data_IF_779275817750
#
_entry.id   IF_779275817750
#
_cell.length_a   1.000
_cell.length_b   1.000
_cell.length_c   1.000
_cell.angle_alpha   90.00
_cell.angle_beta   90.00
_cell.angle_gamma   90.00
#
_symmetry.space_group_name_H-M   'P 1'
#
loop_
_entity.id
_entity.type
_entity.pdbx_description
1 polymer ?
#
# COMPACT_ATOMS: atom_id res chain seq x y z
N UNK A 1 -13.39 -3.85 -4.54
CA UNK A 1 -13.43 -4.01 -3.18
C UNK A 1 -14.47 -5.04 -2.37
N UNK A 2 -16.32 -5.06 -3.31
CA UNK A 2 -17.08 -5.82 -2.88
C UNK A 2 -16.35 -7.65 -2.94
N UNK A 3 -15.92 -7.69 -3.76
CA UNK A 3 -15.12 -9.40 -3.87
C UNK A 3 -14.66 -9.75 -2.66
N UNK A 4 -13.56 -8.86 -2.47
CA UNK A 4 -12.87 -8.95 -1.64
C UNK A 4 -13.29 -9.45 0.09
N UNK A 5 -14.35 -8.30 0.44
CA UNK A 5 -14.89 -8.14 1.34
C UNK A 5 -16.01 -9.18 1.79
N UNK A 6 -16.55 -9.93 0.50
CA UNK A 6 -17.38 -10.89 0.92
C UNK A 6 -16.94 -12.39 0.70
N UNK A 7 -15.47 -12.56 0.36
CA UNK A 7 -14.39 -13.33 0.32
C UNK A 7 -13.94 -13.62 1.91
N UNK A 8 -13.42 -12.17 2.52
CA UNK A 8 -13.38 -12.15 3.36
C UNK A 8 -14.35 -13.01 5.01
N UNK A 9 -15.32 -12.09 4.77
CA UNK A 9 -16.82 -12.63 5.47
C UNK A 9 -17.03 -13.89 5.68
N UNK A 10 -17.20 -14.61 4.59
CA UNK A 10 -16.89 -16.37 4.09
C UNK A 10 -16.11 -16.70 4.43
N UNK A 11 -14.96 -16.58 4.85
CA UNK A 11 -13.60 -17.03 5.19
C UNK A 11 -13.86 -16.66 7.25
N UNK A 12 -13.78 -15.66 7.87
CA UNK A 12 -14.11 -15.46 8.72
C UNK A 12 -15.22 -16.16 9.35
N UNK A 13 -16.86 -16.62 8.65
CA UNK A 13 -17.80 -17.16 8.82
C UNK A 13 -16.88 -18.89 9.31
N UNK A 14 -16.48 -19.61 7.99
CA UNK A 14 -16.05 -20.80 7.73
C UNK A 14 -15.07 -21.00 9.00
N UNK A 15 -14.12 -20.55 9.09
CA UNK A 15 -12.36 -20.77 10.03
C UNK A 15 -13.11 -20.04 11.37
N UNK A 16 -13.42 -19.16 11.69
CA UNK A 16 -13.72 -18.09 12.83
C UNK A 16 -15.28 -18.65 13.39
N UNK A 17 -15.96 -18.71 12.88
CA UNK A 17 -17.22 -19.13 13.05
C UNK A 17 -18.06 -17.64 13.57
N UNK A 18 -17.59 -16.51 13.01
CA UNK A 18 -17.57 -15.14 13.15
C UNK A 18 -18.63 -14.50 12.15
N UNK A 19 -19.65 -13.83 12.53
CA UNK A 19 -21.15 -13.81 11.42
C UNK A 19 -20.46 -12.00 11.30
N UNK A 20 -20.45 -11.60 9.84
CA UNK A 20 -20.14 -10.08 9.30
C UNK A 20 -21.10 -9.44 9.01
N UNK A 21 -21.55 -8.38 8.70
CA UNK A 21 -22.17 -7.75 8.34
C UNK A 21 -21.96 -6.59 7.19
N UNK A 22 -21.85 -6.63 5.82
CA UNK A 22 -20.93 -5.51 5.13
C UNK A 22 -21.78 -4.81 4.59
N UNK A 23 -21.58 -3.48 5.19
CA UNK A 23 -22.04 -2.16 5.28
C UNK A 23 -21.11 -1.50 3.94
N UNK A 24 -22.11 -1.15 2.73
CA UNK A 24 -21.39 0.04 1.48
C UNK A 24 -22.23 1.35 1.96
N UNK A 25 -21.21 2.00 1.93
CA UNK A 25 -21.36 3.82 2.52
C UNK A 25 -21.15 4.75 1.27
N UNK A 26 -22.22 6.07 1.06
CA UNK A 26 -21.31 6.86 0.19
C UNK A 26 -20.17 7.14 0.33
N UNK A 27 -18.90 7.62 -0.12
CA UNK A 27 -17.59 7.88 -0.04
C UNK A 27 -17.25 9.41 0.95
N UNK A 28 -18.40 9.68 1.50
CA UNK A 28 -18.50 11.25 2.22
C UNK A 28 -18.61 10.99 3.71
N UNK A 29 -20.20 10.04 3.71
CA UNK A 29 -20.44 9.37 4.94
C UNK A 29 -19.35 8.33 5.33
N UNK A 30 -18.61 7.31 4.54
CA UNK A 30 -17.57 6.78 4.98
C UNK A 30 -16.70 7.47 5.78
N UNK A 31 -15.99 8.78 5.12
CA UNK A 31 -15.25 9.44 5.04
C UNK A 31 -15.42 10.17 6.71
N UNK A 32 -16.27 10.75 7.19
CA UNK A 32 -16.79 11.46 8.35
C UNK A 32 -17.09 9.76 9.23
N UNK A 33 -17.76 9.31 9.13
CA UNK A 33 -17.48 7.71 10.03
C UNK A 33 -16.05 7.08 10.42
N UNK A 34 -15.16 7.16 9.35
CA UNK A 34 -13.84 6.91 9.66
C UNK A 34 -13.31 7.82 10.46
N UNK A 35 -12.99 9.64 10.58
CA UNK A 35 -13.02 10.46 11.13
C UNK A 35 -13.57 10.33 12.95
N UNK A 36 -14.44 10.39 12.96
CA UNK A 36 -15.38 9.98 14.13
C UNK A 36 -14.86 8.33 15.01
N UNK A 37 -14.52 7.67 14.01
CA UNK A 37 -14.48 6.07 14.55
C UNK A 37 -15.65 5.60 14.49
N UNK A 38 -16.97 5.80 13.97
CA UNK A 38 -18.29 5.43 13.72
C UNK A 38 -18.00 3.90 13.16
N UNK A 39 -17.15 2.89 13.58
CA UNK A 39 -17.18 1.75 12.84
C UNK A 39 -16.67 0.69 13.97
N UNK A 40 -17.26 -0.60 13.72
CA UNK A 40 -16.19 -2.08 14.02
C UNK A 40 -15.20 -2.18 13.48
N UNK A 41 -15.32 -2.57 12.50
CA UNK A 41 -14.18 -2.82 11.45
C UNK A 41 -14.32 -1.92 10.23
N UNK A 42 -13.11 -1.29 9.75
CA UNK A 42 -13.30 -0.08 8.34
C UNK A 42 -12.18 -0.80 7.56
N UNK A 43 -12.49 -0.96 6.26
CA UNK A 43 -11.38 -1.56 5.31
C UNK A 43 -11.23 0.01 4.16
N UNK A 44 -9.94 0.26 4.41
CA UNK A 44 -8.95 1.41 3.88
C UNK A 44 -7.89 0.92 3.08
N UNK A 45 -7.70 1.64 2.24
CA UNK A 45 -6.37 1.28 1.57
C UNK A 45 -5.55 2.98 1.53
N UNK A 46 -4.16 3.15 1.07
CA UNK A 46 -3.49 3.97 1.07
C UNK A 46 -2.30 4.13 -0.56
N UNK A 47 -2.15 4.89 -0.94
CA UNK A 47 -1.50 5.12 -1.96
C UNK A 47 -0.07 5.91 -1.29
N UNK A 48 0.98 5.42 -1.15
CA UNK A 48 2.21 6.45 -1.37
C UNK A 48 2.08 7.54 -1.32
N UNK A 49 2.53 8.90 -0.82
CA UNK A 49 2.36 10.43 -1.32
C UNK A 49 3.50 10.61 -2.09
N UNK A 50 4.92 9.58 -1.30
CA UNK A 50 6.12 9.43 -2.11
C UNK A 50 7.03 7.97 -1.86
N UNK A 51 7.78 8.02 -3.24
CA UNK A 51 8.75 6.70 -2.86
C UNK A 51 9.56 6.23 -1.55
N UNK A 52 8.90 6.15 -0.82
CA UNK A 52 9.59 5.89 0.85
C UNK A 52 8.49 5.16 1.92
N UNK A 53 9.11 3.66 2.47
CA UNK A 53 8.59 2.98 3.46
C UNK A 53 7.57 4.05 4.59
N UNK A 54 8.43 4.95 4.88
CA UNK A 54 7.71 5.91 5.92
C UNK A 54 6.35 6.45 6.00
N UNK A 55 6.39 7.04 4.43
CA UNK A 55 4.66 7.74 4.22
C UNK A 55 3.41 6.55 4.32
N UNK A 56 4.17 4.85 4.64
CA UNK A 56 2.65 4.05 4.69
C UNK A 56 2.76 4.54 6.39
N UNK A 57 3.84 4.27 7.41
CA UNK A 57 4.08 3.72 8.31
C UNK A 57 3.83 5.05 9.38
N UNK A 58 3.98 6.48 9.03
CA UNK A 58 3.44 7.50 9.60
C UNK A 58 2.00 7.60 9.94
N UNK A 59 0.95 6.62 8.67
CA UNK A 59 -0.49 6.86 9.05
C UNK A 59 -0.78 6.46 10.62
N UNK A 60 0.25 5.47 10.93
CA UNK A 60 -0.34 4.90 12.51
C UNK A 60 0.80 5.57 13.77
N UNK A 61 1.02 6.72 13.55
CA UNK A 61 2.00 7.77 14.38
C UNK A 61 0.43 8.28 15.29
N UNK A 62 0.57 7.96 16.53
CA UNK A 62 -0.46 8.90 17.60
C UNK A 62 -0.78 10.10 17.22
N UNK A 63 -0.40 10.92 16.58
CA UNK A 63 -0.64 12.83 16.22
C UNK A 63 -1.00 12.38 14.63
N UNK A 64 -0.92 10.99 13.89
CA UNK A 64 -1.84 11.89 12.48
C UNK A 64 -2.72 11.00 12.44
N UNK A 65 -3.75 12.53 11.68
CA UNK A 65 -4.83 12.81 11.80
C UNK A 65 -5.94 11.18 10.72
N UNK A 66 -4.77 10.88 10.01
CA UNK A 66 -5.33 9.45 9.02
C UNK A 66 -5.18 8.02 10.17
N UNK A 67 -5.05 8.50 11.09
CA UNK A 67 -5.05 7.26 12.39
C UNK A 67 -6.09 7.01 12.72
N UNK A 68 -7.45 6.17 11.52
CA UNK A 68 -8.12 5.45 12.51
C UNK A 68 -8.34 4.78 13.12
N UNK A 69 -7.38 3.89 13.65
CA UNK A 69 -7.49 2.44 14.40
C UNK A 69 -7.53 2.67 15.87
N UNK A 70 -7.28 4.12 15.90
CA UNK A 70 -7.05 4.82 17.53
C UNK A 70 -5.79 4.31 18.72
N UNK A 71 -5.10 3.49 17.91
CA UNK A 71 -3.63 2.72 18.20
C UNK A 71 -2.79 3.91 18.52
N UNK A 72 -1.53 3.79 19.85
CA UNK A 72 -1.28 4.95 20.20
C UNK A 72 0.00 4.37 20.65
N UNK A 73 1.14 4.10 20.39
CA UNK A 73 2.38 3.81 21.28
C UNK A 73 3.49 4.48 20.30
N UNK A 74 3.96 5.21 22.07
CA UNK A 74 4.95 6.05 22.16
C UNK A 74 6.29 5.11 21.76
N UNK A 75 6.77 3.91 21.71
CA UNK A 75 7.61 3.24 21.62
C UNK A 75 7.50 3.37 19.82
N UNK A 76 6.56 2.92 18.82
CA UNK A 76 6.52 3.46 17.36
C UNK A 76 6.66 5.03 17.26
N UNK A 77 6.61 5.98 18.21
CA UNK A 77 6.27 7.51 17.32
C UNK A 77 7.97 7.40 17.55
N UNK A 78 8.63 6.57 18.49
CA UNK A 78 10.46 7.32 18.89
C UNK A 78 10.79 6.73 17.76
N UNK A 79 10.88 5.50 16.88
CA UNK A 79 11.44 5.02 16.01
C UNK A 79 10.91 5.26 14.42
N UNK A 80 10.03 5.96 14.66
CA UNK A 80 9.70 7.17 13.41
C UNK A 80 10.40 8.61 13.33
N UNK A 81 10.56 8.94 14.85
CA UNK A 81 10.83 10.04 14.92
C UNK A 81 12.79 9.80 14.50
N UNK A 82 13.46 8.63 15.41
CA UNK A 82 14.90 8.49 14.94
C UNK A 82 14.92 8.23 13.67
N UNK A 83 13.77 7.61 12.58
CA UNK A 83 14.28 7.51 11.23
C UNK A 83 14.40 8.40 10.53
N UNK A 84 13.92 9.59 11.04
CA UNK A 84 13.44 10.80 10.13
C UNK A 84 14.74 11.70 10.95
N UNK A 85 15.59 11.31 11.43
CA UNK A 85 16.84 12.09 12.04
C UNK A 85 18.42 11.18 11.31
N UNK A 86 17.96 9.92 11.26
CA UNK A 86 18.66 8.85 10.23
C UNK A 86 19.23 9.17 8.99
N UNK A 87 20.62 9.90 9.02
CA UNK A 87 21.38 10.01 7.44
C UNK A 87 21.50 9.06 6.78
N UNK A 88 21.74 8.11 7.27
CA UNK A 88 22.82 6.56 6.82
C UNK A 88 21.25 5.80 6.01
N UNK A 89 20.85 5.35 5.20
CA UNK A 89 19.43 4.59 4.74
C UNK A 89 19.70 3.55 4.98
N UNK A 90 20.63 2.82 5.32
CA UNK A 90 20.57 1.02 5.84
C UNK A 90 20.22 1.13 7.20
N UNK A 91 20.87 1.97 7.87
CA UNK A 91 20.19 2.02 9.59
C UNK A 91 18.77 2.85 9.15
N UNK A 92 18.67 3.76 8.61
CA UNK A 92 17.05 3.99 8.55
C UNK A 92 16.09 3.05 8.60
N UNK A 93 16.86 2.05 6.93
CA UNK A 93 15.70 1.20 6.61
C UNK A 93 15.10 -0.20 7.66
N UNK A 94 16.40 -0.01 8.79
CA UNK A 94 16.58 -0.86 9.85
C UNK A 94 15.82 -0.64 11.04
N UNK A 95 15.77 0.66 10.85
CA UNK A 95 14.52 1.22 12.24
C UNK A 95 13.24 1.26 12.02
N UNK A 96 12.76 1.81 10.52
CA UNK A 96 11.50 1.59 9.90
C UNK A 96 10.95 -0.06 9.76
N UNK A 97 12.07 -1.35 9.12
CA UNK A 97 11.28 -2.39 9.45
C UNK A 97 11.45 -2.64 11.10
N UNK A 98 11.63 -2.56 12.20
CA UNK A 98 11.38 -2.00 13.68
C UNK A 98 10.35 -1.67 14.16
N UNK A 99 9.85 -0.63 13.53
CA UNK A 99 8.29 0.01 13.61
C UNK A 99 7.09 -0.90 12.77
N UNK A 100 7.48 -1.29 11.89
CA UNK A 100 6.63 -2.14 11.10
C UNK A 100 6.30 -3.15 12.05
N UNK A 101 7.49 -3.84 12.48
CA UNK A 101 7.45 -5.32 13.14
C UNK A 101 6.52 -5.07 14.63
N UNK A 102 6.77 -3.96 14.93
CA UNK A 102 6.15 -3.46 16.03
C UNK A 102 4.60 -3.24 15.55
N UNK A 103 4.10 -2.54 15.21
CA UNK A 103 2.72 -2.29 14.15
C UNK A 103 2.10 -3.98 13.75
N UNK A 104 2.78 -4.78 13.40
CA UNK A 104 2.59 -5.94 12.62
C UNK A 104 2.49 -7.01 14.05
N UNK A 105 3.03 -6.62 15.39
CA UNK A 105 2.95 -7.63 16.48
C UNK A 105 1.21 -7.10 17.31
N UNK A 106 1.25 -5.87 17.04
CA UNK A 106 -0.01 -4.85 17.78
C UNK A 106 -1.00 -4.75 17.44
N UNK A 107 -0.93 -5.32 15.80
CA UNK A 107 -2.28 -5.27 15.18
C UNK A 107 -2.86 -4.29 15.50
N UNK A 108 -2.61 -2.80 15.37
CA UNK A 108 -3.74 -1.48 14.78
C UNK A 108 -4.38 -2.01 13.54
N UNK A 109 -4.09 -2.85 12.35
CA UNK A 109 -4.44 -2.35 11.31
C UNK A 109 -4.40 -4.54 10.79
N UNK A 110 -5.16 -5.34 9.82
CA UNK A 110 -5.07 -6.39 9.69
C UNK A 110 -4.45 -5.96 8.07
N UNK A 111 -2.81 -5.64 7.44
CA UNK A 111 -3.01 -6.04 6.17
C UNK A 111 -3.19 -7.16 5.16
N UNK A 112 -4.04 -6.93 3.91
CA UNK A 112 -4.63 -7.48 2.99
C UNK A 112 -3.97 -8.34 1.79
N UNK A 113 -3.49 -7.06 0.63
CA UNK A 113 -2.62 -6.99 0.03
C UNK A 113 -2.30 -6.03 -0.57
N UNK A 114 -1.04 -5.89 -1.43
CA UNK A 114 -0.60 -4.61 -2.02
C UNK A 114 -1.28 -4.44 -3.32
N UNK A 115 -1.84 -3.17 -3.84
CA UNK A 115 -2.63 -3.23 -4.61
C UNK A 115 -1.40 -2.97 -6.71
N UNK A 116 -1.90 -3.76 -7.30
CA UNK A 116 -1.42 -3.84 -8.52
C UNK A 116 -2.38 -3.19 -9.72
N UNK A 117 -1.79 -2.32 -10.96
CA UNK A 117 -2.73 -1.70 -11.50
C UNK A 117 -2.44 -2.68 -13.37
N UNK A 118 -3.04 -3.15 -13.72
CA UNK A 118 -3.12 -3.93 -15.01
C UNK A 118 -3.33 -2.57 -16.13
N UNK A 119 -2.41 -2.34 -16.78
CA UNK A 119 -2.62 -1.26 -18.23
C UNK A 119 -2.50 -1.76 -19.34
N UNK A 120 -3.29 -1.73 -20.19
CA UNK A 120 -3.68 -2.48 -21.75
C UNK A 120 -2.88 -0.92 -22.54
N UNK A 121 -1.76 -0.81 -23.01
CA UNK A 121 -1.56 0.04 -23.92
C UNK A 121 -0.91 -0.55 -25.42
N UNK A 122 -1.17 0.46 -25.89
CA UNK A 122 -1.18 0.21 -27.04
C UNK A 122 0.76 0.28 -27.90
N UNK A 123 1.55 -0.54 -28.71
CA UNK A 123 2.59 -0.67 -28.34
C UNK A 123 3.03 0.42 -28.73
N UNK A 124 2.31 1.51 -30.05
CA UNK A 124 2.82 2.65 -30.51
C UNK A 124 2.61 3.68 -29.75
N UNK A 125 2.82 3.79 -28.03
CA UNK A 125 1.81 5.05 -27.49
C UNK A 125 3.41 4.91 -26.38
N UNK A 126 4.04 5.70 -26.05
CA UNK A 126 5.29 6.01 -25.83
C UNK A 126 5.44 7.16 -24.43
N UNK A 127 6.48 6.43 -23.44
CA UNK A 127 6.68 7.94 -22.58
C UNK A 127 5.68 7.37 -21.00
N UNK A 128 5.19 6.26 -20.97
CA UNK A 128 4.74 5.66 -20.29
C UNK A 128 5.53 4.35 -19.19
N UNK A 129 5.72 4.62 -18.26
CA UNK A 129 6.35 3.93 -17.56
C UNK A 129 5.51 3.48 -15.53
N UNK A 130 5.59 2.27 -15.40
CA UNK A 130 5.23 2.33 -13.60
C UNK A 130 5.90 2.63 -12.70
N UNK A 131 5.35 3.21 -12.05
CA UNK A 131 5.63 4.22 -11.14
C UNK A 131 5.01 3.61 -9.58
N UNK A 132 5.39 3.56 -8.36
CA UNK A 132 5.04 3.50 -7.10
C UNK A 132 3.35 4.66 -6.69
N UNK A 133 3.57 6.05 -7.50
CA UNK A 133 2.36 6.66 -7.22
C UNK A 133 1.19 6.12 -8.46
N UNK A 134 1.65 5.35 -9.36
CA UNK A 134 0.60 5.37 -10.62
C UNK A 134 0.48 6.70 -11.14
N UNK A 135 1.39 7.54 -10.82
CA UNK A 135 1.19 9.19 -12.05
C UNK A 135 1.91 9.00 -13.14
N UNK A 136 1.05 9.29 -14.19
CA UNK A 136 1.30 9.55 -15.70
C UNK A 136 1.32 10.60 -16.14
N UNK A 137 2.24 11.54 -16.35
CA UNK A 137 1.67 12.58 -16.68
C UNK A 137 1.84 12.94 -18.81
N UNK A 138 0.84 13.24 -19.09
CA UNK A 138 0.47 13.10 -20.28
C UNK A 138 1.59 14.16 -21.02
N UNK A 139 1.87 14.83 -20.36
CA UNK A 139 2.54 15.66 -21.41
C UNK A 139 4.23 15.02 -22.09
N UNK A 140 4.28 13.78 -21.17
CA UNK A 140 5.45 12.88 -21.84
C UNK A 140 5.13 11.77 -22.27
N UNK A 141 3.99 11.95 -22.76
CA UNK A 141 3.11 10.62 -23.45
C UNK A 141 3.32 11.41 -25.45
N UNK A 142 3.27 10.13 -26.04
CA UNK A 142 3.65 10.70 -27.52
C UNK A 142 3.68 9.63 -28.13
N UNK A 143 2.90 9.80 -29.31
CA UNK A 143 2.56 8.63 -30.75
C UNK A 143 4.15 8.34 -31.43
N UNK A 144 4.39 6.73 -31.58
CA UNK A 144 5.30 6.20 -32.38
C UNK A 144 5.10 6.64 -33.70
N UNK A 145 5.39 7.74 -34.35
CA UNK A 145 4.79 7.62 -36.06
C UNK A 145 5.37 6.34 -36.98
N UNK A 146 6.80 6.49 -36.35
CA UNK A 146 7.19 5.11 -36.99
C UNK A 146 7.11 3.62 -36.54
N UNK A 147 6.23 3.38 -35.42
CA UNK A 147 5.92 2.31 -35.40
C UNK A 147 4.96 1.32 -36.17
N UNK A 148 5.61 0.20 -36.69
CA UNK A 148 4.67 -0.64 -37.69
C UNK A 148 4.30 -1.57 -36.37
N UNK A 149 3.29 -2.70 -36.83
CA UNK A 149 2.97 -3.26 -35.92
C UNK A 149 3.39 -4.75 -35.97
N UNK A 150 4.35 -5.11 -37.52
CA UNK A 150 4.71 -6.35 -37.52
C UNK A 150 5.94 -6.52 -36.87
N UNK A 151 6.46 -5.54 -36.35
CA UNK A 151 8.27 -5.69 -35.77
C UNK A 151 7.76 -6.33 -34.28
N UNK A 152 8.30 -7.48 -33.81
CA UNK A 152 8.74 -7.91 -32.46
C UNK A 152 8.74 -6.14 -31.52
N UNK A 153 8.43 -5.81 -30.89
CA UNK A 153 8.73 -5.43 -29.61
C UNK A 153 9.80 -5.69 -29.02
N UNK A 154 11.05 -5.06 -28.42
CA UNK A 154 11.76 -6.04 -27.86
C UNK A 154 11.14 -5.47 -26.02
N UNK A 155 10.97 -6.79 -25.54
CA UNK A 155 10.46 -6.70 -24.35
C UNK A 155 11.21 -5.88 -23.31
N UNK A 156 10.30 -4.35 -23.11
CA UNK A 156 11.07 -3.81 -22.17
C UNK A 156 10.98 -4.75 -20.71
N UNK A 157 12.46 -4.95 -20.41
CA UNK A 157 12.60 -5.60 -19.44
C UNK A 157 12.42 -4.10 -17.60
N UNK A 158 11.02 -4.36 -17.83
CA UNK A 158 10.73 -3.74 -15.80
C UNK A 158 12.24 -4.36 -15.19
N UNK A 159 12.47 -3.01 -15.10
CA UNK A 159 13.83 -3.32 -14.40
C UNK A 159 13.66 -4.11 -12.77
N UNK A 160 13.56 -5.33 -12.61
CA UNK A 160 13.23 -5.51 -11.13
C UNK A 160 14.35 -5.49 -10.24
N UNK A 161 14.10 -4.52 -10.58
CA UNK A 161 15.47 -3.63 -8.77
C UNK A 161 14.64 -3.67 -7.73
N UNK A 162 13.32 -3.95 -7.66
CA UNK A 162 12.48 -4.24 -6.16
C UNK A 162 12.42 -5.85 -6.05
N UNK A 163 12.47 -6.43 -6.42
CA UNK A 163 12.16 -8.25 -6.03
C UNK A 163 13.13 -8.68 -5.58
N UNK A 164 14.61 -8.43 -5.22
CA UNK A 164 15.41 -9.05 -4.58
C UNK A 164 15.58 -8.84 -2.98
N UNK A 165 14.68 -7.65 -2.87
CA UNK A 165 14.65 -7.70 -1.44
C UNK A 165 13.85 -8.65 -0.16
N UNK A 166 12.90 -8.93 -0.95
CA UNK A 166 11.85 -9.88 -0.33
C UNK A 166 11.64 -11.39 -0.24
N UNK A 167 13.27 -11.87 -1.13
CA UNK A 167 13.39 -13.23 -1.19
C UNK A 167 14.50 -13.54 0.13
N UNK A 168 13.97 -13.08 1.03
CA UNK A 168 14.96 -12.88 2.42
C UNK A 168 13.80 -13.35 3.71
N UNK A 169 12.44 -13.00 3.45
CA UNK A 169 11.56 -13.14 3.96
C UNK A 169 11.26 -14.81 4.48
N UNK A 170 12.63 -15.54 5.12
CA UNK A 170 12.09 -16.91 5.60
C UNK A 170 11.27 -16.81 6.81
N UNK A 171 9.65 -17.49 6.55
CA UNK A 171 8.89 -17.68 7.38
C UNK A 171 9.09 -18.64 7.81
N UNK A 172 9.51 -18.59 9.62
CA UNK A 172 9.31 -19.94 10.71
C UNK A 172 8.13 -20.66 10.51
N UNK A 173 7.57 -21.88 10.15
CA UNK A 173 6.62 -22.61 11.06
C UNK A 173 7.18 -22.68 12.75
#
# INVERSE_FOLDING_TARGET
HKQVAEAIQAMWQQELGITVELENQEWKVFLANAEQMNFQISRMGWIGDYADPYTFLELLTSDCGNNHSNWSSKTYDKLLEQANQQNNPEERLKILRKAEALALEEQPLIPLYVYTRTQLIKPYVRGIWGNHQDRHPWKYMWIDEAFKPNQEVPNQEVSDSVSESWKDIQVHE
#
